data_IF_226923138949
#
_entry.id   IF_226923138949
#
_cell.length_a   1.000
_cell.length_b   1.000
_cell.length_c   1.000
_cell.angle_alpha   90.00
_cell.angle_beta   90.00
_cell.angle_gamma   90.00
#
_symmetry.space_group_name_H-M   'P 1'
#
loop_
_entity.id
_entity.type
_entity.pdbx_description
1 polymer ?
#
# COMPACT_ATOMS: atom_id res chain seq x y z
N UNK A 1 15.83 -4.63 -4.71
CA UNK A 1 15.66 -3.78 -6.21
C UNK A 1 17.11 -4.51 -6.63
N UNK A 2 18.13 -3.77 -6.34
CA UNK A 2 19.27 -3.86 -7.05
C UNK A 2 19.45 -5.43 -7.09
N UNK A 3 19.66 -6.34 -6.58
CA UNK A 3 19.73 -7.66 -6.58
C UNK A 3 18.82 -8.56 -7.92
N UNK A 4 18.01 -8.19 -7.76
CA UNK A 4 16.91 -8.02 -9.06
C UNK A 4 17.21 -7.72 -10.09
N UNK A 5 17.70 -6.75 -10.10
CA UNK A 5 18.24 -6.35 -11.87
C UNK A 5 19.54 -6.86 -12.09
N UNK A 6 20.12 -7.18 -10.87
CA UNK A 6 21.45 -8.04 -11.31
C UNK A 6 21.21 -9.39 -11.67
N UNK A 7 19.79 -9.99 -11.68
CA UNK A 7 19.58 -11.62 -11.81
C UNK A 7 19.87 -12.47 -10.40
N UNK A 8 20.16 -12.11 -9.47
CA UNK A 8 20.56 -12.36 -8.23
C UNK A 8 19.22 -12.97 -7.62
N UNK A 9 18.32 -12.30 -7.50
CA UNK A 9 17.11 -13.03 -7.16
C UNK A 9 15.82 -13.49 -8.40
N UNK A 10 15.22 -13.95 -8.59
CA UNK A 10 13.94 -14.53 -9.68
C UNK A 10 12.96 -13.03 -9.47
N UNK A 11 12.38 -12.91 -8.58
CA UNK A 11 11.62 -11.98 -8.40
C UNK A 11 11.29 -11.27 -6.62
N UNK A 12 10.48 -10.20 -6.53
CA UNK A 12 10.56 -9.59 -5.30
C UNK A 12 9.26 -9.09 -5.17
N UNK A 13 8.01 -9.19 -3.97
CA UNK A 13 7.37 -7.84 -3.73
C UNK A 13 7.72 -6.39 -3.86
N UNK A 14 7.42 -5.51 -4.58
CA UNK A 14 7.73 -3.96 -4.07
C UNK A 14 6.53 -3.10 -4.34
N UNK A 15 6.97 -2.18 -3.53
CA UNK A 15 5.83 -0.97 -3.29
C UNK A 15 5.63 -0.04 -5.13
N UNK A 16 4.43 -0.06 -5.09
CA UNK A 16 4.61 1.09 -6.37
C UNK A 16 5.39 2.45 -7.07
N UNK A 17 5.98 3.07 -5.89
CA UNK A 17 6.84 4.00 -5.65
C UNK A 17 8.38 3.61 -6.37
N UNK A 18 8.85 2.75 -5.52
CA UNK A 18 10.07 1.08 -6.13
C UNK A 18 10.18 0.82 -7.56
N UNK A 19 8.87 0.41 -7.73
CA UNK A 19 8.68 -0.29 -9.13
C UNK A 19 8.13 0.08 -10.21
N UNK A 20 7.47 1.21 -10.22
CA UNK A 20 6.23 1.82 -11.04
C UNK A 20 7.66 2.71 -12.39
N UNK A 21 8.70 3.07 -11.86
CA UNK A 21 9.33 3.62 -12.81
C UNK A 21 10.28 3.18 -13.41
N UNK A 22 10.67 1.78 -13.26
CA UNK A 22 11.89 0.70 -13.26
C UNK A 22 10.67 -0.33 -14.95
N UNK A 23 9.38 -0.85 -13.84
CA UNK A 23 8.69 -0.71 -15.27
C UNK A 23 8.42 -0.56 -16.31
N UNK A 24 8.18 0.76 -16.07
CA UNK A 24 7.92 2.05 -17.46
C UNK A 24 9.23 1.79 -18.05
N UNK A 25 10.30 1.73 -17.39
CA UNK A 25 11.72 2.07 -18.67
C UNK A 25 12.17 0.52 -19.00
N UNK A 26 11.26 -0.60 -18.97
CA UNK A 26 11.07 -1.63 -19.05
C UNK A 26 12.56 -2.51 -18.14
N UNK A 27 13.39 -1.83 -17.63
CA UNK A 27 14.62 -2.36 -16.48
C UNK A 27 13.78 -3.74 -15.64
N UNK A 28 12.45 -3.33 -15.44
CA UNK A 28 11.55 -4.93 -14.93
C UNK A 28 10.48 -5.21 -15.52
N UNK A 29 9.95 -6.41 -15.30
CA UNK A 29 8.78 -6.98 -15.38
C UNK A 29 7.88 -6.89 -14.43
N UNK A 30 6.73 -6.39 -14.72
CA UNK A 30 5.18 -6.60 -13.59
C UNK A 30 4.86 -7.94 -14.06
N UNK A 31 4.39 -8.65 -12.61
CA UNK A 31 3.96 -10.38 -13.26
C UNK A 31 2.75 -9.68 -13.01
N UNK A 32 1.87 -9.03 -11.88
CA UNK A 32 0.93 -9.01 -11.18
C UNK A 32 1.05 -7.91 -9.74
N UNK A 33 -0.25 -7.70 -9.92
CA UNK A 33 -0.29 -6.38 -8.54
C UNK A 33 -1.00 -7.44 -7.68
N UNK A 34 -0.70 -6.97 -6.07
CA UNK A 34 -1.23 -7.57 -4.60
C UNK A 34 -2.37 -6.48 -4.51
N UNK A 35 -2.89 -5.69 -5.12
CA UNK A 35 -4.26 -5.17 -4.83
C UNK A 35 -5.20 -6.30 -5.35
N UNK A 36 -7.03 -5.55 -4.64
CA UNK A 36 -8.02 -6.11 -5.32
C UNK A 36 -8.42 -5.57 -6.78
N UNK A 37 -8.08 -4.54 -6.91
CA UNK A 37 -7.93 -3.77 -8.08
C UNK A 37 -6.90 -3.66 -8.52
N UNK A 38 -6.92 -3.66 -10.37
CA UNK A 38 -5.87 -3.93 -10.72
C UNK A 38 -5.14 -1.55 -10.67
N UNK A 39 -3.95 -1.57 -10.99
CA UNK A 39 -3.32 -0.40 -10.25
C UNK A 39 -3.97 0.79 -11.58
N UNK A 40 -4.02 1.74 -11.59
CA UNK A 40 -4.46 2.84 -12.60
C UNK A 40 -3.09 3.03 -13.38
N UNK A 41 -2.60 3.14 -12.71
CA UNK A 41 -1.48 3.72 -13.45
C UNK A 41 -0.52 2.37 -14.34
N UNK A 42 -1.11 1.25 -13.88
CA UNK A 42 -0.58 0.25 -14.80
C UNK A 42 -1.81 -1.02 -15.35
N UNK A 43 -2.66 -0.48 -15.84
CA UNK A 43 -3.65 -1.01 -16.26
C UNK A 43 -3.78 -2.55 -16.65
N UNK A 44 -3.05 -2.93 -17.78
CA UNK A 44 -2.22 -3.80 -18.30
C UNK A 44 -2.18 -4.69 -17.57
N UNK A 45 -1.68 -4.59 -16.16
CA UNK A 45 -0.84 -5.41 -15.22
C UNK A 45 -2.53 -6.20 -14.51
N UNK A 46 -2.10 -7.89 -14.50
CA UNK A 46 -3.39 -8.09 -13.61
C UNK A 46 -2.90 -8.55 -12.00
N UNK A 47 -4.43 -8.81 -11.30
CA UNK A 47 -4.00 -8.79 -9.60
C UNK A 47 -3.69 -10.40 -9.56
N UNK A 48 -3.30 -10.39 -8.34
CA UNK A 48 -2.84 -12.11 -8.34
C UNK A 48 -4.19 -12.96 -8.00
N UNK A 49 -5.56 -12.03 -7.99
CA UNK A 49 -6.50 -12.61 -8.12
C UNK A 49 -7.16 -13.04 -8.95
N UNK A 50 -6.90 -12.25 -10.00
CA UNK A 50 -7.39 -12.71 -11.22
C UNK A 50 -6.45 -13.85 -12.08
N UNK A 51 -4.88 -13.94 -11.26
CA UNK A 51 -3.79 -15.00 -11.69
C UNK A 51 -4.18 -16.50 -11.21
N UNK A 52 -5.89 -16.35 -10.15
CA UNK A 52 -5.83 -18.12 -9.76
C UNK A 52 -5.99 -18.03 -8.11
N UNK A 53 -5.81 -16.51 -7.66
CA UNK A 53 -6.00 -16.67 -6.04
C UNK A 53 -7.08 -15.73 -5.89
N UNK A 54 -8.34 -16.26 -6.36
CA UNK A 54 -9.44 -15.50 -5.65
C UNK A 54 -9.50 -14.93 -4.42
N UNK A 55 -9.51 -13.38 -4.29
CA UNK A 55 -10.03 -12.84 -2.83
C UNK A 55 -8.58 -12.88 -2.07
N UNK A 56 -7.07 -13.22 -3.33
CA UNK A 56 -5.94 -12.34 -2.67
C UNK A 56 -5.85 -10.49 -2.68
N UNK A 57 -5.47 -10.19 -1.00
CA UNK A 57 -5.26 -9.04 -1.27
C UNK A 57 -4.25 -8.99 -0.59
N UNK A 58 -2.80 -8.31 -0.50
CA UNK A 58 -1.70 -7.80 -0.01
C UNK A 58 -1.20 -6.54 -0.53
N UNK A 59 -1.88 -5.43 0.45
CA UNK A 59 -1.50 -3.99 -0.05
C UNK A 59 -0.64 -2.99 1.26
N UNK A 60 0.40 -2.61 0.57
CA UNK A 60 1.82 -1.55 1.86
C UNK A 60 0.44 -0.94 2.08
N UNK A 61 0.33 0.08 3.37
CA UNK A 61 -0.56 1.33 3.71
C UNK A 61 0.06 2.09 4.38
N UNK A 62 -0.09 3.48 4.36
CA UNK A 62 0.61 4.19 4.98
C UNK A 62 -0.48 5.47 6.29
N UNK A 63 -0.11 5.39 7.39
CA UNK A 63 -1.17 6.19 8.04
C UNK A 63 -0.22 7.21 9.33
N UNK A 64 -1.15 7.96 9.38
CA UNK A 64 -0.54 9.49 10.04
C UNK A 64 -0.87 9.15 11.55
N UNK A 65 -0.17 8.82 12.46
CA UNK A 65 0.04 8.55 13.77
C UNK A 65 0.11 9.45 14.84
N UNK A 66 -0.25 9.99 15.84
CA UNK A 66 0.10 10.64 16.60
C UNK A 66 0.67 10.16 18.50
N UNK A 67 1.10 10.44 19.23
CA UNK A 67 1.67 10.19 20.88
C UNK A 67 -0.09 10.12 21.39
N UNK A 68 -0.44 8.37 22.57
CA UNK A 68 -1.94 8.65 22.68
C UNK A 68 -2.33 9.29 23.76
N UNK A 69 -1.38 9.95 24.40
CA UNK A 69 -1.91 11.81 25.39
C UNK A 69 -2.19 12.97 23.91
N UNK A 70 -1.93 12.99 22.68
CA UNK A 70 -2.78 14.01 22.17
C UNK A 70 -3.74 14.34 22.36
N UNK A 71 -4.03 15.94 22.09
CA UNK A 71 -5.30 16.14 22.96
C UNK A 71 -6.50 16.05 21.53
N UNK A 72 -7.79 15.58 21.89
CA UNK A 72 -8.52 15.65 20.85
C UNK A 72 -8.97 16.42 19.69
N UNK A 73 -8.49 17.74 20.32
CA UNK A 73 -8.66 19.08 19.48
C UNK A 73 -7.79 18.76 18.03
N UNK A 74 -6.45 18.68 18.68
CA UNK A 74 -5.71 18.37 17.85
C UNK A 74 -5.81 17.26 16.87
N UNK A 75 -5.73 16.22 17.37
CA UNK A 75 -5.65 14.89 16.37
C UNK A 75 -7.56 15.46 15.16
N UNK A 76 -8.19 15.53 15.83
CA UNK A 76 -9.56 16.13 14.97
C UNK A 76 -8.58 17.10 13.95
N UNK A 77 -8.10 17.96 14.29
CA UNK A 77 -7.59 19.14 13.16
C UNK A 77 -6.74 18.69 12.70
N UNK A 78 -5.85 17.61 12.70
CA UNK A 78 -5.18 17.57 11.73
C UNK A 78 -5.74 16.24 10.82
N UNK A 79 -6.38 15.64 11.23
CA UNK A 79 -7.37 14.31 10.61
C UNK A 79 -8.05 15.44 9.57
N UNK A 80 -8.52 16.29 9.76
CA UNK A 80 -9.26 17.17 8.74
C UNK A 80 -8.42 18.02 7.67
N UNK A 81 -7.22 18.40 8.23
CA UNK A 81 -6.08 18.75 6.94
C UNK A 81 -6.21 17.84 6.44
N UNK A 82 -5.57 16.83 6.41
CA UNK A 82 -5.22 15.55 5.98
C UNK A 82 -6.25 14.68 5.27
N UNK A 83 -7.46 14.76 5.25
CA UNK A 83 -8.50 14.29 4.40
C UNK A 83 -8.85 15.59 3.59
N UNK A 84 -9.00 16.48 3.45
CA UNK A 84 -8.68 17.92 2.76
C UNK A 84 -7.33 17.92 1.87
N UNK A 85 -6.68 17.89 2.42
CA UNK A 85 -5.23 17.93 1.31
C UNK A 85 -5.64 16.40 0.28
N UNK A 86 -5.90 15.08 1.01
CA UNK A 86 -5.73 14.31 0.02
C UNK A 86 -7.18 14.02 -1.27
N UNK A 87 -7.92 15.20 -0.96
CA UNK A 87 -9.09 15.52 -2.07
C UNK A 87 -8.45 16.70 -2.80
N UNK A 88 -7.10 17.37 -2.82
CA UNK A 88 -6.53 18.67 -3.73
C UNK A 88 -6.23 17.23 -5.05
N UNK A 89 -6.63 18.23 -5.82
CA UNK A 89 -6.35 17.28 -7.34
C UNK A 89 -5.19 17.50 -7.60
N UNK A 90 -3.94 18.20 -7.13
CA UNK A 90 -2.51 18.35 -7.22
C UNK A 90 -2.24 17.14 -6.54
N UNK A 91 -2.24 17.15 -5.09
CA UNK A 91 -2.01 16.41 -4.18
C UNK A 91 -2.09 14.68 -4.52
N UNK A 92 -3.91 14.39 -4.73
CA UNK A 92 -3.83 13.28 -5.23
C UNK A 92 -3.11 12.63 -6.89
N UNK A 93 -3.40 13.24 -7.59
CA UNK A 93 -2.82 13.46 -8.84
C UNK A 93 -1.18 12.86 -8.83
N UNK A 94 0.01 13.41 -7.75
CA UNK A 94 1.21 13.07 -7.50
C UNK A 94 1.07 11.85 -6.59
N UNK A 95 -0.23 10.99 -5.71
CA UNK A 95 -0.07 9.91 -5.11
C UNK A 95 -0.35 9.03 -6.64
N UNK A 96 -1.20 9.37 -7.07
CA UNK A 96 -1.64 8.20 -8.15
C UNK A 96 -0.31 8.31 -9.01
N UNK A 97 0.34 9.47 -9.53
CA UNK A 97 1.37 8.92 -10.43
C UNK A 97 2.48 8.07 -9.13
N UNK A 98 2.59 7.92 -8.38
CA UNK A 98 3.49 6.80 -7.46
C UNK A 98 2.73 5.58 -7.50
N UNK A 99 1.31 5.31 -7.78
CA UNK A 99 0.80 4.04 -7.86
C UNK A 99 0.23 4.29 -5.76
N UNK A 100 -0.26 5.05 -5.35
CA UNK A 100 -1.08 5.35 -4.37
C UNK A 100 -2.07 5.93 -4.31
N UNK A 101 -3.29 5.01 -3.17
CA UNK A 101 -4.27 4.91 -3.40
C UNK A 101 -4.68 6.10 -2.42
N UNK A 102 -5.17 7.39 -2.37
CA UNK A 102 -5.66 8.19 -1.11
C UNK A 102 -6.52 8.05 -0.57
N UNK A 103 -6.55 7.33 0.58
CA UNK A 103 -8.25 6.17 0.80
C UNK A 103 -8.95 8.04 2.27
N UNK A 104 -8.04 8.64 3.09
CA UNK A 104 -8.76 9.72 3.76
C UNK A 104 -9.51 9.47 4.61
N UNK A 105 -9.86 8.32 6.36
CA UNK A 105 -10.03 7.50 7.04
C UNK A 105 -10.30 8.64 7.81
N UNK A 106 -11.37 8.67 8.53
CA UNK A 106 -11.65 9.42 9.91
C UNK A 106 -10.66 8.26 11.11
N UNK A 107 -10.06 9.48 12.10
CA UNK A 107 -9.70 8.42 12.79
C UNK A 107 -10.16 6.95 13.62
N UNK A 108 -11.32 6.84 13.15
CA UNK A 108 -12.44 6.05 14.48
C UNK A 108 -12.19 4.80 12.83
N UNK A 109 -12.07 5.24 12.02
CA UNK A 109 -12.13 4.20 10.59
C UNK A 109 -11.04 3.25 10.63
N UNK A 110 -9.98 4.36 10.63
CA UNK A 110 -8.62 4.30 10.86
C UNK A 110 -8.37 2.78 11.78
N UNK A 111 -8.81 3.48 13.26
CA UNK A 111 -8.34 2.47 14.14
C UNK A 111 -9.08 1.15 13.92
N UNK A 112 -10.86 1.02 13.57
CA UNK A 112 -11.16 -0.70 12.81
C UNK A 112 -10.60 -1.17 11.90
N UNK A 113 -9.54 -0.34 11.01
CA UNK A 113 -8.98 -1.21 9.75
C UNK A 113 -7.59 -1.24 10.24
N UNK A 114 -6.92 -1.00 11.30
CA UNK A 114 -5.51 -1.53 12.10
C UNK A 114 -5.84 -2.81 12.40
N UNK A 115 -7.19 -2.61 13.55
CA UNK A 115 -7.64 -3.98 14.42
C UNK A 115 -7.81 -5.21 13.19
N UNK A 116 -8.08 -4.95 12.25
CA UNK A 116 -8.44 -5.80 10.93
C UNK A 116 -7.53 -6.40 10.72
N UNK A 117 -6.23 -5.27 9.91
CA UNK A 117 -5.19 -5.79 9.39
C UNK A 117 -4.26 -6.54 10.98
N UNK A 118 -4.23 -5.87 12.26
CA UNK A 118 -3.25 -6.84 12.68
C UNK A 118 -3.98 -8.49 13.19
N UNK A 119 -5.45 -8.57 12.71
CA UNK A 119 -6.15 -10.00 12.90
C UNK A 119 -5.73 -10.63 11.75
N UNK A 120 -5.78 -10.10 10.82
CA UNK A 120 -5.35 -10.71 9.15
C UNK A 120 -3.66 -11.29 8.93
N UNK A 121 -2.56 -10.00 9.27
CA UNK A 121 -1.28 -10.20 9.32
C UNK A 121 -0.74 -11.66 10.40
N UNK A 122 -1.46 -11.45 11.51
CA UNK A 122 -1.25 -12.38 12.41
C UNK A 122 -1.43 -13.58 12.01
N UNK A 123 -2.24 -14.19 11.47
CA UNK A 123 -2.26 -15.21 10.86
C UNK A 123 -1.40 -15.67 9.79
N UNK A 124 -1.11 -14.67 8.99
CA UNK A 124 -0.07 -14.49 7.90
C UNK A 124 1.33 -15.10 8.41
N UNK A 125 1.97 -15.11 9.61
CA UNK A 125 3.22 -14.65 10.25
C UNK A 125 2.96 -15.65 11.35
N UNK A 126 2.14 -16.18 11.68
CA UNK A 126 2.01 -17.45 12.67
C UNK A 126 2.31 -18.69 11.49
N UNK A 127 1.77 -18.72 9.83
CA UNK A 127 1.94 -19.50 8.81
C UNK A 127 3.05 -19.31 8.30
N UNK A 128 3.80 -18.23 7.35
CA UNK A 128 5.28 -17.84 7.73
C UNK A 128 6.19 -18.32 8.38
N UNK A 129 6.01 -18.34 9.81
CA UNK A 129 7.11 -19.03 10.91
C UNK A 129 8.23 -17.67 10.65
N UNK A 130 7.47 -16.46 10.12
CA UNK A 130 8.67 -14.80 10.52
C UNK A 130 8.68 -14.73 11.64
N UNK A 131 10.10 -14.26 12.33
CA UNK A 131 10.37 -13.74 13.31
C UNK A 131 10.72 -12.23 12.89
N UNK A 132 11.11 -11.40 13.93
CA UNK A 132 11.50 -10.39 13.95
C UNK A 132 12.80 -10.30 14.78
N UNK A 133 13.83 -10.12 14.38
CA UNK A 133 15.36 -10.41 14.89
C UNK A 133 15.15 -8.83 15.71
#
# INVERSE_FOLDING_TARGET
MTDLMAGRISAMFETGPGAIPLIKSGRLRAIAVSSAERAAVTPDIPTVAESGYPGFQAVAWIGLVAPAKTPEHVISKLSSISMKSLKEKEFSDKLAALGAVPVGNSPSEFKTFIEAELKRWAVAVKLSGAKVD
#
